data_IF_348557554730
#
_entry.id   IF_348557554730
#
_cell.length_a   1.000
_cell.length_b   1.000
_cell.length_c   1.000
_cell.angle_alpha   90.00
_cell.angle_beta   90.00
_cell.angle_gamma   90.00
#
_symmetry.space_group_name_H-M   'P 1'
#
loop_
_entity.id
_entity.type
_entity.pdbx_description
1 polymer ?
#
# COMPACT_ATOMS: atom_id res chain seq x y z
N UNK A 1 -5.79 -22.20 -1.87
CA UNK A 1 -6.17 -20.40 -2.28
C UNK A 1 -5.61 -19.73 -3.47
N UNK A 2 -6.18 -19.22 -4.49
CA UNK A 2 -6.15 -18.78 -5.76
C UNK A 2 -4.93 -18.00 -5.99
N UNK A 3 -3.70 -18.17 -6.59
CA UNK A 3 -3.18 -17.64 -6.99
C UNK A 3 -3.63 -17.34 -8.60
N UNK A 4 -4.59 -16.16 -8.83
CA UNK A 4 -4.94 -15.37 -10.12
C UNK A 4 -4.20 -14.17 -9.86
N UNK A 5 -2.84 -14.44 -10.54
CA UNK A 5 -2.19 -13.30 -11.19
C UNK A 5 -2.58 -13.87 -12.62
N UNK A 6 -3.71 -13.25 -12.93
CA UNK A 6 -4.22 -13.00 -14.06
C UNK A 6 -2.87 -12.14 -14.51
N UNK A 7 -2.33 -12.31 -16.11
CA UNK A 7 -1.33 -11.41 -16.51
C UNK A 7 -1.60 -10.08 -16.64
N UNK A 8 -1.49 -9.46 -15.75
CA UNK A 8 -1.61 -7.66 -15.56
C UNK A 8 -1.47 -7.10 -17.21
N UNK A 9 -2.32 -7.14 -18.01
CA UNK A 9 -1.77 -6.26 -19.24
C UNK A 9 -1.14 -4.75 -19.00
N UNK A 10 0.38 -5.06 -19.38
CA UNK A 10 1.26 -3.72 -19.09
C UNK A 10 1.17 -2.72 -20.29
N UNK A 11 0.44 -1.78 -19.63
CA UNK A 11 0.41 -0.51 -20.66
C UNK A 11 1.96 -0.23 -20.82
N UNK A 12 2.27 0.32 -21.28
CA UNK A 12 3.55 1.54 -21.61
C UNK A 12 3.49 2.91 -21.15
N UNK A 13 3.99 3.17 -20.14
CA UNK A 13 4.05 4.66 -19.91
C UNK A 13 5.32 5.34 -20.18
N UNK A 14 5.43 6.72 -20.90
CA UNK A 14 6.33 7.57 -20.97
C UNK A 14 6.39 8.60 -19.85
N UNK A 15 7.64 8.33 -19.16
CA UNK A 15 7.87 9.23 -17.72
C UNK A 15 9.38 9.43 -17.90
N UNK A 16 9.49 10.53 -17.40
CA UNK A 16 11.06 11.08 -17.68
C UNK A 16 11.52 11.23 -15.77
N UNK A 17 13.11 10.69 -16.14
CA UNK A 17 13.27 10.27 -15.11
C UNK A 17 14.58 10.90 -15.01
N UNK A 18 15.13 11.56 -14.08
CA UNK A 18 16.93 12.04 -14.13
C UNK A 18 17.85 11.29 -14.24
N UNK A 19 18.24 11.79 -15.82
CA UNK A 19 19.29 11.21 -16.25
C UNK A 19 20.63 10.92 -15.45
N UNK A 20 21.17 11.29 -14.26
CA UNK A 20 21.99 11.09 -13.95
C UNK A 20 21.89 9.38 -13.39
N UNK A 21 20.70 9.25 -12.09
CA UNK A 21 20.01 8.35 -12.21
C UNK A 21 19.86 7.42 -12.93
N UNK A 22 19.61 7.31 -14.13
CA UNK A 22 19.27 6.56 -14.96
C UNK A 22 20.60 6.00 -16.13
N UNK A 23 21.58 6.45 -15.83
CA UNK A 23 23.09 6.34 -15.85
C UNK A 23 23.80 5.22 -15.09
N UNK A 24 23.33 5.61 -13.81
CA UNK A 24 23.84 4.72 -12.46
C UNK A 24 23.04 3.46 -12.72
N UNK A 25 21.69 3.15 -12.77
CA UNK A 25 21.32 2.19 -13.39
C UNK A 25 21.57 1.67 -14.13
N UNK A 26 21.65 1.73 -15.29
CA UNK A 26 22.43 1.04 -16.17
C UNK A 26 23.93 0.58 -15.99
N UNK A 27 24.57 1.35 -15.27
CA UNK A 27 25.55 0.86 -14.74
C UNK A 27 25.82 -0.09 -13.70
N UNK A 28 24.68 -0.19 -13.27
CA UNK A 28 24.43 -1.31 -12.11
C UNK A 28 23.48 -3.10 -12.85
N UNK A 29 23.13 -2.43 -13.70
CA UNK A 29 22.03 -3.74 -14.47
C UNK A 29 21.17 -3.34 -13.98
N UNK A 30 20.21 -2.63 -13.35
CA UNK A 30 19.34 -2.24 -12.77
C UNK A 30 18.27 -2.53 -13.72
N UNK A 31 17.18 -3.10 -13.65
CA UNK A 31 16.10 -3.48 -14.40
C UNK A 31 14.83 -2.07 -13.82
N UNK A 32 15.23 -1.12 -14.56
CA UNK A 32 14.12 0.26 -14.55
C UNK A 32 12.50 -0.07 -14.59
N UNK A 33 12.41 -0.65 -15.06
CA UNK A 33 10.98 -1.16 -15.40
C UNK A 33 10.41 -1.69 -14.11
N UNK A 34 11.33 -2.74 -13.70
CA UNK A 34 10.65 -3.59 -12.52
C UNK A 34 10.86 -2.56 -11.11
N UNK A 35 11.68 -1.58 -11.08
CA UNK A 35 11.83 -0.74 -10.08
C UNK A 35 10.80 0.29 -9.90
N UNK A 36 10.40 1.03 -11.07
CA UNK A 36 9.50 1.57 -11.09
C UNK A 36 7.77 1.35 -10.96
N UNK A 37 7.69 -0.11 -11.46
CA UNK A 37 6.70 -0.84 -11.22
C UNK A 37 6.21 -1.00 -9.88
N UNK A 38 7.45 -1.04 -9.00
CA UNK A 38 7.67 -1.93 -7.87
C UNK A 38 7.19 -0.01 -7.00
N UNK A 39 8.13 0.78 -7.06
CA UNK A 39 7.71 2.28 -6.53
C UNK A 39 5.83 3.09 -6.74
N UNK A 40 5.99 2.69 -7.92
CA UNK A 40 4.47 3.11 -8.32
C UNK A 40 3.35 2.39 -7.25
N UNK A 41 3.65 0.94 -7.47
CA UNK A 41 2.59 0.19 -6.67
C UNK A 41 2.59 0.41 -4.77
N UNK A 42 3.45 0.73 -4.26
CA UNK A 42 4.52 1.22 -3.32
C UNK A 42 3.44 2.59 -3.27
N UNK A 43 3.51 3.77 -3.90
CA UNK A 43 2.75 4.46 -3.71
C UNK A 43 1.44 4.89 -3.96
N UNK A 44 0.86 4.05 -4.69
CA UNK A 44 -0.69 4.03 -4.42
C UNK A 44 -0.83 2.88 -3.75
N UNK A 45 -0.48 1.76 -2.95
CA UNK A 45 -0.90 1.12 -1.74
C UNK A 45 -1.07 2.47 -0.83
N UNK A 46 -0.22 3.09 -0.40
CA UNK A 46 0.20 4.17 0.38
C UNK A 46 -1.08 5.66 0.29
N UNK A 47 -1.26 5.51 -0.56
CA UNK A 47 -2.10 6.85 -0.80
C UNK A 47 -3.70 6.33 -0.35
N UNK A 48 -4.08 4.89 -1.04
CA UNK A 48 -5.20 3.95 -0.52
C UNK A 48 -5.48 4.00 0.63
N UNK A 49 -4.10 3.38 1.29
CA UNK A 49 -4.29 3.25 2.75
C UNK A 49 -4.48 4.76 3.55
N UNK A 50 -4.01 6.10 3.14
CA UNK A 50 -4.29 7.40 3.12
C UNK A 50 -5.38 7.98 3.04
N UNK A 51 -6.25 7.59 2.22
CA UNK A 51 -7.42 7.89 1.53
C UNK A 51 -8.76 6.96 2.69
N UNK A 52 -8.58 5.59 2.94
CA UNK A 52 -9.01 4.36 3.76
C UNK A 52 -9.50 5.24 5.08
N UNK A 53 -7.97 5.64 5.56
CA UNK A 53 -8.03 6.19 6.80
C UNK A 53 -8.98 7.32 7.30
N UNK A 54 -8.86 8.52 6.25
CA UNK A 54 -9.65 9.51 5.81
C UNK A 54 -10.82 9.39 6.08
N UNK A 55 -11.48 8.65 4.93
CA UNK A 55 -13.04 7.89 5.03
C UNK A 55 -13.48 6.99 6.20
N UNK A 56 -12.71 6.41 6.76
CA UNK A 56 -12.90 5.35 7.90
C UNK A 56 -12.72 5.93 9.18
N UNK A 57 -12.49 7.76 9.57
CA UNK A 57 -11.85 8.06 10.97
C UNK A 57 -12.66 8.75 11.59
N UNK A 58 -14.26 8.44 11.02
CA UNK A 58 -15.64 8.74 11.58
C UNK A 58 -15.79 7.56 12.82
N UNK A 59 -15.68 6.56 12.18
CA UNK A 59 -16.35 4.84 12.17
C UNK A 59 -14.94 4.64 13.41
N UNK A 60 -13.75 4.81 13.16
CA UNK A 60 -12.57 4.04 13.98
C UNK A 60 -12.73 5.44 15.23
N UNK A 61 -12.86 6.38 15.03
CA UNK A 61 -13.12 7.43 16.46
C UNK A 61 -14.49 6.91 17.49
N UNK A 62 -15.70 6.50 16.50
CA UNK A 62 -16.86 6.18 17.22
C UNK A 62 -16.38 4.56 18.53
N UNK A 63 -16.04 3.90 17.38
CA UNK A 63 -15.49 2.54 17.68
C UNK A 63 -14.66 3.02 19.23
N UNK A 64 -12.99 3.87 18.64
CA UNK A 64 -12.64 3.79 20.18
C UNK A 64 -13.18 4.18 21.43
N UNK A 65 -14.27 5.34 21.00
CA UNK A 65 -15.11 5.75 22.24
C UNK A 65 -15.65 4.91 22.69
N UNK A 66 -16.23 3.58 22.07
CA UNK A 66 -17.11 2.69 22.67
C UNK A 66 -16.32 2.11 23.58
N UNK A 67 -15.63 1.49 23.37
CA UNK A 67 -14.26 0.75 23.74
C UNK A 67 -13.56 1.20 25.37
N UNK A 68 -13.48 2.66 25.20
CA UNK A 68 -12.63 3.34 26.26
C UNK A 68 -14.48 3.54 27.52
N UNK A 69 -15.34 3.00 26.47
CA UNK A 69 -16.79 3.73 27.68
C UNK A 69 -17.25 2.41 28.38
N UNK A 70 -16.85 1.13 27.28
CA UNK A 70 -17.18 -0.20 27.60
C UNK A 70 -16.41 -1.58 27.97
N UNK A 71 -14.70 -1.39 27.61
CA UNK A 71 -14.37 -2.47 27.73
C UNK A 71 -13.85 -2.71 26.21
N UNK A 72 -13.16 -4.15 25.95
CA UNK A 72 -12.90 -4.75 24.90
C UNK A 72 -14.06 -6.33 24.58
N UNK A 73 -14.72 -5.57 23.79
CA UNK A 73 -15.85 -6.77 23.71
C UNK A 73 -15.45 -8.41 23.90
N UNK A 74 -15.97 -8.83 24.43
CA UNK A 74 -15.71 -10.57 24.87
C UNK A 74 -14.42 -10.23 25.52
N UNK A 75 -13.41 -9.45 26.16
CA UNK A 75 -12.71 -9.34 26.57
C UNK A 75 -11.69 -10.69 27.85
N UNK A 76 -13.70 -11.33 28.61
CA UNK A 76 -13.48 -12.32 29.79
C UNK A 76 -13.58 -13.54 28.91
N UNK A 77 -13.38 -13.72 27.50
CA UNK A 77 -13.71 -15.16 26.75
C UNK A 77 -11.89 -15.36 26.01
N UNK A 78 -11.18 -14.18 26.27
CA UNK A 78 -9.64 -14.26 25.47
C UNK A 78 -8.55 -15.92 26.39
N UNK A 79 -8.91 -16.76 25.51
CA UNK A 79 -7.94 -17.68 25.77
C UNK A 79 -6.16 -16.87 25.50
N UNK A 80 -5.32 -17.00 26.41
CA UNK A 80 -4.17 -16.89 26.11
C UNK A 80 -3.52 -18.08 26.82
#
# INVERSE_FOLDING_TARGET
>A
MRKLALNAVRQPANLSIDSKLMKEAKGLDVNVSRAAEAGIAEAVAAEKARLWKLENRATIEAWNEYVEKHGIPLEEHRQF
#
